data_IF_641585164631
#
_entry.id   IF_641585164631
#
_cell.length_a   1.000
_cell.length_b   1.000
_cell.length_c   1.000
_cell.angle_alpha   90.00
_cell.angle_beta   90.00
_cell.angle_gamma   90.00
#
_symmetry.space_group_name_H-M   'P 1'
#
loop_
_entity.id
_entity.type
_entity.pdbx_description
1 polymer ?
#
# COMPACT_ATOMS: atom_id res chain seq x y z
N UNK A 1 6.06 25.71 37.38
CA UNK A 1 4.96 25.23 37.75
C UNK A 1 6.36 23.43 38.23
N UNK A 2 5.38 22.77 39.42
CA UNK A 2 5.91 21.82 39.90
C UNK A 2 5.55 20.57 38.77
N UNK A 3 6.89 19.93 39.05
CA UNK A 3 6.98 18.78 37.94
C UNK A 3 6.54 17.34 38.46
N UNK A 4 5.17 17.33 38.13
CA UNK A 4 4.02 16.08 38.37
C UNK A 4 4.37 14.96 38.42
N UNK A 5 4.20 14.42 38.53
CA UNK A 5 4.44 12.45 38.69
C UNK A 5 4.28 12.01 37.26
N UNK A 6 3.13 12.53 36.55
CA UNK A 6 2.75 12.01 35.20
C UNK A 6 3.77 12.56 34.03
N UNK A 7 4.18 13.64 34.41
CA UNK A 7 5.20 14.18 33.86
C UNK A 7 6.38 13.45 33.77
N UNK A 8 6.96 12.95 35.24
CA UNK A 8 7.75 12.02 35.40
C UNK A 8 8.17 10.98 34.31
N UNK A 9 6.63 10.28 34.75
CA UNK A 9 6.26 8.86 34.06
C UNK A 9 6.33 9.22 32.16
N UNK A 10 5.84 10.01 31.78
CA UNK A 10 5.67 10.30 30.30
C UNK A 10 7.37 10.95 29.65
N UNK A 11 8.18 11.55 30.70
CA UNK A 11 9.59 11.23 30.45
C UNK A 11 10.22 10.16 29.75
N UNK A 12 9.99 9.31 30.86
CA UNK A 12 10.68 7.75 30.99
C UNK A 12 10.06 7.22 29.86
N UNK A 13 8.87 7.14 29.40
CA UNK A 13 8.42 6.40 28.24
C UNK A 13 8.88 7.02 26.78
N UNK A 14 9.21 8.13 27.09
CA UNK A 14 9.56 9.34 25.75
C UNK A 14 11.09 8.85 25.48
N UNK A 15 11.86 8.72 26.92
CA UNK A 15 13.08 7.95 26.69
C UNK A 15 13.56 6.88 25.85
N UNK A 16 12.67 5.76 26.83
CA UNK A 16 12.25 4.15 25.72
C UNK A 16 12.17 4.16 24.71
N UNK A 17 10.96 4.69 24.14
CA UNK A 17 10.56 4.62 22.74
C UNK A 17 11.63 5.55 22.24
N UNK A 18 12.15 6.58 22.44
CA UNK A 18 13.18 7.49 21.60
C UNK A 18 14.57 6.32 21.05
N UNK A 19 14.89 5.51 22.20
CA UNK A 19 15.83 4.62 22.15
C UNK A 19 15.33 3.65 20.86
N UNK A 20 14.47 2.91 21.32
CA UNK A 20 14.04 1.68 20.12
C UNK A 20 13.96 2.43 18.66
N UNK A 21 13.37 3.60 18.90
CA UNK A 21 13.17 4.35 17.47
C UNK A 21 14.23 4.79 16.58
N UNK A 22 15.31 5.07 17.75
CA UNK A 22 16.85 5.55 16.98
C UNK A 22 17.63 4.17 16.39
N UNK A 23 17.42 3.52 17.21
CA UNK A 23 18.42 1.83 16.67
C UNK A 23 17.57 1.37 15.39
N UNK A 24 16.37 1.02 15.13
CA UNK A 24 15.34 1.16 13.97
C UNK A 24 15.85 1.91 12.80
N UNK A 25 15.85 3.01 13.44
CA UNK A 25 15.68 3.96 12.06
C UNK A 25 17.49 3.88 11.75
N UNK A 26 18.15 3.55 12.55
CA UNK A 26 19.94 3.54 12.29
C UNK A 26 19.79 1.87 11.23
N UNK A 27 18.90 0.98 11.51
CA UNK A 27 19.53 -0.41 10.68
C UNK A 27 18.39 -0.12 9.92
N UNK A 28 17.26 0.58 9.56
CA UNK A 28 17.30 0.87 8.22
C UNK A 28 17.65 1.50 7.27
N UNK A 29 18.21 2.72 7.99
CA UNK A 29 19.34 3.59 7.02
C UNK A 29 20.82 2.77 6.69
N UNK A 30 20.76 2.03 7.61
CA UNK A 30 22.03 0.68 6.81
C UNK A 30 21.74 0.11 6.00
N UNK A 31 20.15 -0.74 5.96
CA UNK A 31 19.83 -1.66 4.85
C UNK A 31 19.31 -0.98 3.47
N UNK A 32 19.27 -0.07 4.09
CA UNK A 32 18.80 0.84 2.72
C UNK A 32 20.42 1.47 1.79
N UNK A 33 21.37 1.50 2.50
CA UNK A 33 22.54 2.06 2.00
C UNK A 33 23.02 0.57 1.30
N UNK A 34 23.28 -0.37 2.27
CA UNK A 34 23.92 -1.44 1.70
C UNK A 34 22.82 -2.03 0.53
N UNK A 35 21.85 -1.83 -0.26
CA UNK A 35 20.79 -2.70 -0.44
C UNK A 35 21.39 -2.94 -2.02
N UNK A 36 20.90 -3.62 -2.52
CA UNK A 36 21.73 -4.46 -3.72
C UNK A 36 20.75 -5.02 -4.62
N UNK A 37 20.28 -5.55 -5.76
CA UNK A 37 19.33 -6.20 -6.62
C UNK A 37 19.14 -7.88 -6.27
N UNK A 38 19.98 -8.26 -5.57
CA UNK A 38 19.69 -9.45 -4.66
C UNK A 38 18.41 -9.18 -3.61
N UNK A 39 19.54 -8.52 -2.82
CA UNK A 39 18.00 -8.12 -1.44
C UNK A 39 17.21 -7.13 -1.12
N UNK A 40 16.69 -6.94 -2.76
CA UNK A 40 15.88 -5.29 -2.89
C UNK A 40 14.41 -5.48 -2.26
N UNK A 41 14.03 -7.29 -2.14
CA UNK A 41 12.66 -7.66 -1.64
C UNK A 41 12.76 -7.90 0.13
N UNK A 42 13.54 -8.10 0.34
CA UNK A 42 13.80 -7.78 2.02
C UNK A 42 14.01 -6.31 2.21
N UNK A 43 14.92 -5.29 1.68
CA UNK A 43 15.08 -3.75 1.93
C UNK A 43 13.10 -3.36 1.81
N UNK A 44 12.40 -3.29 0.82
CA UNK A 44 11.12 -2.98 0.88
C UNK A 44 10.32 -3.41 1.69
N UNK A 45 10.53 -4.52 2.13
CA UNK A 45 9.90 -5.13 3.19
C UNK A 45 9.87 -4.76 4.62
N UNK A 46 11.46 -4.37 5.03
CA UNK A 46 11.79 -3.75 6.02
C UNK A 46 11.65 -2.41 6.20
N UNK A 47 11.26 -1.73 4.86
CA UNK A 47 10.09 -0.27 4.61
C UNK A 47 8.89 -0.16 5.40
N UNK A 48 8.36 -1.24 4.64
CA UNK A 48 6.83 -1.43 4.97
C UNK A 48 6.76 -1.84 6.39
N UNK A 49 7.50 -2.61 6.75
CA UNK A 49 7.22 -2.88 8.31
C UNK A 49 7.41 -1.81 9.58
N UNK A 50 8.74 -0.71 8.67
CA UNK A 50 9.12 0.39 9.69
C UNK A 50 7.41 1.59 9.63
N UNK A 51 6.87 1.33 8.36
CA UNK A 51 5.84 2.03 7.81
C UNK A 51 4.86 2.08 8.71
N UNK A 52 4.47 0.09 9.11
CA UNK A 52 3.34 -0.15 10.26
C UNK A 52 3.45 0.19 11.51
N UNK A 53 5.04 0.32 12.27
CA UNK A 53 4.80 1.15 13.32
C UNK A 53 5.51 1.92 13.66
N UNK A 54 4.99 2.89 12.60
CA UNK A 54 4.91 4.49 12.86
C UNK A 54 6.77 5.29 13.03
N UNK A 55 7.43 4.02 12.62
CA UNK A 55 9.01 4.66 12.84
C UNK A 55 9.37 5.51 11.47
N UNK A 56 8.21 5.44 9.95
CA UNK A 56 8.56 6.33 8.56
C UNK A 56 7.08 6.24 8.58
N UNK A 57 6.38 7.72 7.81
CA UNK A 57 5.53 7.83 7.38
C UNK A 57 5.38 7.15 6.06
N UNK A 58 4.14 6.94 5.85
CA UNK A 58 3.96 5.96 4.55
C UNK A 58 4.12 7.01 3.55
N UNK A 59 4.66 8.52 3.41
CA UNK A 59 4.80 8.99 2.54
C UNK A 59 6.33 8.60 2.12
N UNK A 60 6.74 8.76 3.50
CA UNK A 60 8.34 8.63 3.17
C UNK A 60 8.59 7.35 3.06
N UNK A 61 7.62 6.50 3.24
CA UNK A 61 8.03 4.59 2.59
C UNK A 61 7.92 4.72 0.91
N UNK A 62 6.66 4.99 0.80
CA UNK A 62 6.16 5.25 -0.83
C UNK A 62 7.35 5.87 -1.50
N UNK A 63 8.06 6.85 -0.74
CA UNK A 63 9.37 7.87 -1.62
C UNK A 63 10.43 7.07 -1.80
N UNK A 64 10.35 5.81 -0.48
CA UNK A 64 11.90 5.00 -0.29
C UNK A 64 11.72 4.16 -1.50
N UNK A 65 10.50 3.82 -1.11
CA UNK A 65 10.74 2.46 -2.39
C UNK A 65 10.42 2.74 -3.60
N UNK A 66 9.59 4.03 -4.30
CA UNK A 66 9.98 4.76 -5.27
C UNK A 66 11.54 4.79 -5.88
N UNK A 67 12.16 5.25 -5.04
CA UNK A 67 13.74 5.69 -5.80
C UNK A 67 14.61 4.09 -5.49
N UNK A 68 13.91 3.47 -4.59
CA UNK A 68 14.96 1.86 -4.77
C UNK A 68 14.22 1.49 -6.35
N UNK A 69 13.44 1.38 -6.54
CA UNK A 69 12.87 0.84 -7.85
C UNK A 69 13.52 1.47 -8.86
N UNK A 70 13.34 2.80 -8.70
CA UNK A 70 14.29 3.56 -10.13
C UNK A 70 15.46 3.49 -10.08
N UNK A 71 16.12 2.64 -9.03
CA UNK A 71 17.47 2.98 -8.67
C UNK A 71 18.16 0.93 -9.30
N UNK A 72 17.23 -0.12 -9.38
CA UNK A 72 17.24 -1.03 -9.64
C UNK A 72 16.75 -1.75 -10.63
N UNK A 73 14.94 -1.19 -10.66
CA UNK A 73 14.60 -1.39 -11.94
C UNK A 73 14.39 -0.38 -12.78
N UNK A 74 15.84 -0.62 -14.18
CA UNK A 74 15.69 -0.01 -15.40
C UNK A 74 14.80 -0.68 -16.19
N UNK A 75 13.94 -0.15 -17.35
CA UNK A 75 13.99 -0.28 -18.73
C UNK A 75 12.35 -0.99 -18.91
N UNK A 76 11.40 -1.19 -18.24
CA UNK A 76 10.60 -2.04 -17.92
C UNK A 76 8.88 -1.36 -18.30
N UNK A 77 8.65 -0.03 -17.95
CA UNK A 77 7.58 0.78 -18.32
C UNK A 77 7.51 2.26 -18.75
N UNK A 78 7.80 2.44 -20.28
CA UNK A 78 7.49 3.97 -20.34
C UNK A 78 6.47 4.00 -22.03
N UNK A 79 5.68 2.77 -22.34
CA UNK A 79 5.39 2.31 -23.57
C UNK A 79 3.94 1.30 -23.47
N UNK A 80 3.12 1.70 -22.71
CA UNK A 80 1.86 1.07 -22.33
C UNK A 80 0.85 1.70 -21.29
N UNK A 81 0.28 3.05 -21.76
CA UNK A 81 -0.70 3.70 -21.28
C UNK A 81 -1.02 5.31 -21.74
N UNK A 82 -0.91 5.22 -23.41
CA UNK A 82 -1.55 5.92 -24.18
C UNK A 82 -2.04 5.99 -25.60
N UNK A 83 -2.89 5.06 -25.54
CA UNK A 83 -3.81 4.98 -27.23
C UNK A 83 -4.62 4.33 -26.96
N UNK A 84 -5.96 4.54 -27.20
CA UNK A 84 -7.40 4.27 -27.47
C UNK A 84 -8.56 4.43 -26.50
N UNK A 85 -8.59 5.35 -26.61
CA UNK A 85 -10.36 5.83 -26.03
C UNK A 85 -10.53 6.37 -27.36
N UNK A 86 -11.37 5.43 -28.08
CA UNK A 86 -12.17 5.42 -29.40
C UNK A 86 -13.27 4.18 -29.83
N UNK A 87 -14.11 4.83 -30.15
CA UNK A 87 -15.13 3.98 -30.43
C UNK A 87 -15.75 3.55 -31.87
N UNK A 88 -15.68 2.74 -32.14
CA UNK A 88 -16.85 1.90 -33.58
C UNK A 88 -17.74 1.35 -33.42
N UNK A 89 -18.41 1.21 -34.25
CA UNK A 89 -20.11 1.10 -34.19
C UNK A 89 -19.38 -0.77 -34.98
N UNK A 90 -20.65 -1.33 -35.24
CA UNK A 90 -21.19 -2.34 -36.11
C UNK A 90 -20.61 -3.29 -36.90
N UNK A 91 -20.28 -4.40 -36.38
CA UNK A 91 -20.92 -5.82 -37.50
C UNK A 91 -21.43 -6.80 -36.71
N UNK A 92 -22.64 -7.82 -36.89
CA UNK A 92 -22.68 -9.11 -37.53
C UNK A 92 -22.45 -10.21 -36.15
N UNK A 93 -23.22 -10.57 -35.48
CA UNK A 93 -24.72 -11.86 -35.30
C UNK A 93 -24.00 -12.66 -35.90
N UNK A 94 -24.16 -13.87 -34.77
CA UNK A 94 -24.49 -15.16 -34.64
C UNK A 94 -24.91 -15.85 -33.90
N UNK A 95 -25.65 -16.84 -33.65
CA UNK A 95 -26.63 -17.65 -32.83
C UNK A 95 -26.33 -18.90 -32.57
N UNK A 96 -26.36 -19.52 -31.32
CA UNK A 96 -27.31 -19.22 -30.00
C UNK A 96 -26.66 -20.15 -28.92
N UNK A 97 -27.60 -20.44 -27.69
CA UNK A 97 -28.79 -20.95 -26.95
C UNK A 97 -28.58 -20.05 -25.71
N UNK A 98 -30.31 -19.90 -25.02
CA UNK A 98 -31.06 -19.94 -24.33
C UNK A 98 -29.99 -20.17 -22.57
N UNK A 99 -29.95 -19.72 -21.76
CA UNK A 99 -29.97 -20.00 -20.08
C UNK A 99 -31.46 -20.33 -19.90
N UNK A 100 -31.84 -21.11 -18.85
CA UNK A 100 -33.04 -21.54 -18.70
C UNK A 100 -33.30 -22.23 -17.53
N UNK A 101 -33.64 -21.56 -16.53
CA UNK A 101 -34.37 -22.65 -15.30
C UNK A 101 -33.62 -22.66 -13.79
N UNK A 102 -33.63 -21.93 -12.58
CA UNK A 102 -34.69 -22.42 -11.83
C UNK A 102 -35.17 -20.54 -11.34
N UNK A 103 -36.46 -20.53 -11.02
CA UNK A 103 -37.50 -19.74 -10.37
C UNK A 103 -37.04 -20.33 -8.72
N UNK A 104 -37.45 -19.91 -7.44
CA UNK A 104 -38.63 -18.54 -6.92
C UNK A 104 -38.22 -18.83 -5.62
N UNK A 105 -38.08 -17.33 -5.06
CA UNK A 105 -39.47 -16.59 -4.81
C UNK A 105 -39.29 -15.14 -4.08
N UNK A 106 -39.04 -14.46 -4.60
CA UNK A 106 -39.46 -12.53 -3.31
C UNK A 106 -40.73 -11.76 -4.28
N UNK A 107 -41.58 -12.16 -3.49
CA UNK A 107 -42.94 -11.36 -4.28
C UNK A 107 -43.27 -10.24 -3.46
N UNK A 108 -43.08 -9.02 -4.34
CA UNK A 108 -43.58 -7.76 -3.87
C UNK A 108 -44.05 -7.03 -2.76
N UNK A 109 -43.68 -5.72 -2.98
CA UNK A 109 -44.32 -4.66 -2.33
C UNK A 109 -45.61 -4.72 -2.83
N UNK A 110 -47.13 -4.26 -2.04
CA UNK A 110 -48.02 -3.43 -2.73
C UNK A 110 -48.74 -2.44 -1.25
N UNK A 111 -49.25 -1.84 -1.14
CA UNK A 111 -50.26 -1.12 -0.45
C UNK A 111 -51.58 -1.26 -0.07
N UNK A 112 -52.01 -1.70 0.99
CA UNK A 112 -53.49 -0.73 1.31
C UNK A 112 -53.80 -1.51 2.66
N UNK A 113 -54.48 -1.30 3.96
CA UNK A 113 -55.21 -0.06 3.65
C UNK A 113 -55.47 0.86 4.71
#
# INVERSE_FOLDING_TARGET
MPITKSAKKSLKVSKTKAIQNQKQKKELSKAIKQATAANISEVVSKIDKAAKTDIIHKNKAARLKSKLTKKFGTAKNVKAKSENVKTPVKSVKEKTKTPAKTAKKTTTKKAKK
#
